data_IF_283510942881
#
_entry.id   IF_283510942881
#
_cell.length_a   1.000
_cell.length_b   1.000
_cell.length_c   1.000
_cell.angle_alpha   90.00
_cell.angle_beta   90.00
_cell.angle_gamma   90.00
#
_symmetry.space_group_name_H-M   'P 1'
#
loop_
_entity.id
_entity.type
_entity.pdbx_description
1 polymer ?
#
# COMPACT_ATOMS: atom_id res chain seq x y z
N UNK A 1 -7.52 -15.96 -14.00
CA UNK A 1 -6.93 -14.55 -13.04
C UNK A 1 -6.43 -15.46 -11.91
N UNK A 2 -5.01 -15.46 -11.59
CA UNK A 2 -4.46 -16.23 -10.31
C UNK A 2 -4.99 -15.68 -9.41
N UNK A 3 -5.59 -16.54 -8.62
CA UNK A 3 -6.14 -16.46 -6.90
C UNK A 3 -5.49 -15.93 -6.51
N UNK A 4 -3.83 -15.56 -6.16
CA UNK A 4 -2.90 -14.94 -5.81
C UNK A 4 -3.30 -12.84 -6.09
N UNK A 5 -3.87 -12.76 -7.37
CA UNK A 5 -3.79 -11.60 -8.06
C UNK A 5 -5.21 -11.39 -7.57
N UNK A 6 -6.09 -11.90 -7.32
CA UNK A 6 -8.04 -11.31 -6.90
C UNK A 6 -7.49 -11.18 -5.32
N UNK A 7 -7.03 -11.78 -4.43
CA UNK A 7 -6.56 -11.60 -3.39
C UNK A 7 -5.77 -9.78 -3.06
N UNK A 8 -5.11 -9.34 -3.64
CA UNK A 8 -4.72 -8.32 -3.66
C UNK A 8 -5.42 -7.01 -4.01
N UNK A 9 -6.09 -7.24 -5.42
CA UNK A 9 -7.31 -6.52 -5.45
C UNK A 9 -8.29 -6.47 -4.53
N UNK A 10 -8.78 -7.46 -3.72
CA UNK A 10 -9.50 -7.61 -2.73
C UNK A 10 -9.29 -7.14 -1.53
N UNK A 11 -8.27 -6.74 -0.98
CA UNK A 11 -7.30 -6.13 -0.35
C UNK A 11 -6.82 -4.48 -0.69
N UNK A 12 -6.70 -4.19 -1.85
CA UNK A 12 -6.57 -2.73 -2.44
C UNK A 12 -8.03 -1.72 -2.63
N UNK A 13 -9.03 -2.89 -2.73
CA UNK A 13 -10.44 -2.05 -2.81
C UNK A 13 -10.94 -1.96 -1.62
N UNK A 14 -10.65 -2.85 -0.66
CA UNK A 14 -11.31 -2.59 0.76
C UNK A 14 -10.56 -1.70 1.45
N UNK A 15 -8.99 -1.27 1.24
CA UNK A 15 -8.34 -0.21 1.55
C UNK A 15 -9.01 1.17 1.32
N UNK A 16 -8.94 1.11 -0.16
CA UNK A 16 -8.95 2.38 -1.20
C UNK A 16 -10.80 2.69 -0.51
N UNK A 17 -11.63 1.65 -0.27
CA UNK A 17 -13.28 2.56 0.41
C UNK A 17 -12.96 2.88 1.78
N UNK A 18 -12.42 2.12 2.81
CA UNK A 18 -11.70 3.02 4.24
C UNK A 18 -11.39 3.83 4.07
N UNK A 19 -9.95 4.13 3.24
CA UNK A 19 -9.54 5.17 3.53
C UNK A 19 -10.33 6.58 2.39
N UNK A 20 -10.92 6.64 1.40
CA UNK A 20 -11.84 7.66 0.76
C UNK A 20 -13.03 7.37 1.73
N UNK A 21 -13.98 6.74 2.27
CA UNK A 21 -14.71 6.81 3.36
C UNK A 21 -14.48 7.67 4.63
N UNK A 22 -12.79 7.65 5.16
CA UNK A 22 -12.40 8.31 6.39
C UNK A 22 -11.33 9.74 6.10
N UNK A 23 -11.19 9.69 4.80
CA UNK A 23 -10.48 10.72 4.14
C UNK A 23 -11.13 12.32 3.77
N UNK A 24 -12.31 12.56 4.21
CA UNK A 24 -12.68 13.43 3.67
C UNK A 24 -12.05 15.01 4.93
N UNK A 25 -10.67 14.51 5.54
CA UNK A 25 -10.44 15.71 6.06
C UNK A 25 -8.59 15.85 6.14
N UNK A 26 -7.89 14.67 5.74
CA UNK A 26 -6.63 15.06 5.92
C UNK A 26 -6.29 16.02 4.92
N UNK A 27 -5.28 17.03 5.23
CA UNK A 27 -4.66 17.84 3.95
C UNK A 27 -2.84 17.36 4.04
N UNK A 28 -2.28 16.75 4.78
CA UNK A 28 -1.14 16.24 4.87
C UNK A 28 -0.94 15.10 4.59
N UNK A 29 -0.36 14.67 3.14
CA UNK A 29 0.42 13.48 2.44
C UNK A 29 1.08 12.41 3.52
N UNK A 30 1.73 13.32 4.17
CA UNK A 30 2.16 11.94 5.34
C UNK A 30 1.09 11.66 6.18
N UNK A 31 0.23 12.22 6.64
CA UNK A 31 -0.59 11.13 7.11
C UNK A 31 -1.51 10.20 6.41
N UNK A 32 -1.82 11.02 5.27
CA UNK A 32 -3.07 10.01 4.52
C UNK A 32 -2.18 8.29 4.76
N UNK A 33 -0.63 8.67 3.76
CA UNK A 33 0.17 7.70 3.38
C UNK A 33 0.60 6.99 4.62
N UNK A 34 0.37 7.05 5.82
CA UNK A 34 0.15 6.54 7.26
C UNK A 34 -1.55 6.33 7.87
N UNK A 35 -2.15 6.50 7.26
CA UNK A 35 -3.32 5.73 7.59
C UNK A 35 -3.24 4.52 6.68
N UNK A 36 -3.26 4.95 5.00
CA UNK A 36 -2.86 3.78 4.20
C UNK A 36 -2.29 2.59 4.37
N UNK A 37 -1.17 2.69 5.05
CA UNK A 37 -0.42 1.89 5.36
C UNK A 37 -1.23 1.02 6.76
N UNK A 38 -1.82 1.69 7.78
CA UNK A 38 -2.44 1.01 8.86
C UNK A 38 -3.37 0.08 8.61
N UNK A 39 -4.32 0.88 7.17
CA UNK A 39 -5.38 0.17 6.97
C UNK A 39 -5.11 -1.13 6.20
N UNK A 40 -4.02 -0.72 5.38
CA UNK A 40 -3.00 -2.22 4.19
C UNK A 40 -2.69 -3.16 5.43
N UNK A 41 -2.05 -3.00 6.56
CA UNK A 41 -1.75 -3.97 7.30
C UNK A 41 -2.98 -4.70 8.31
N UNK A 42 -4.15 -3.96 8.23
CA UNK A 42 -4.99 -4.64 9.35
C UNK A 42 -5.96 -5.37 8.21
N UNK A 43 -5.83 -5.08 6.81
CA UNK A 43 -6.89 -5.58 5.76
C UNK A 43 -5.90 -6.81 5.28
N UNK A 44 -4.96 -6.90 5.49
CA UNK A 44 -3.57 -7.73 5.33
C UNK A 44 -3.53 -8.75 6.15
N UNK A 45 -3.78 -8.66 7.15
CA UNK A 45 -3.66 -9.32 8.64
C UNK A 45 -5.11 -10.45 8.29
N UNK A 46 -6.37 -9.75 8.04
CA UNK A 46 -7.47 -9.95 7.62
C UNK A 46 -7.78 -11.30 6.96
N UNK A 47 -6.87 -11.03 5.20
CA UNK A 47 -6.82 -11.43 4.15
C UNK A 47 -5.37 -12.61 4.73
N UNK A 48 -5.15 -12.88 5.55
CA UNK A 48 -3.96 -13.95 5.87
C UNK A 48 -2.62 -13.77 4.66
N UNK A 49 -2.60 -12.02 4.33
CA UNK A 49 -1.76 -11.66 3.26
C UNK A 49 -0.09 -11.47 4.42
N UNK A 50 1.33 -12.39 3.92
CA UNK A 50 2.32 -11.60 5.06
C UNK A 50 3.22 -10.33 4.03
N UNK A 51 2.93 -9.99 4.68
CA UNK A 51 4.13 -8.18 4.34
C UNK A 51 5.41 -8.47 4.69
N UNK A 52 6.08 -8.05 3.85
CA UNK A 52 7.41 -7.98 3.79
C UNK A 52 7.97 -7.15 5.14
N UNK A 53 7.44 -6.05 5.22
CA UNK A 53 8.10 -5.01 6.05
C UNK A 53 6.44 -5.03 7.62
N UNK A 54 7.33 -5.23 8.59
CA UNK A 54 6.26 -5.27 10.13
C UNK A 54 6.16 -3.75 9.75
N UNK A 55 6.81 -3.05 10.02
CA UNK A 55 7.36 -1.57 10.07
C UNK A 55 7.83 -0.37 9.12
N UNK A 56 6.73 0.18 8.77
CA UNK A 56 7.23 1.49 7.96
C UNK A 56 7.30 2.34 7.99
N UNK A 57 8.21 3.17 8.22
CA UNK A 57 8.24 5.22 8.54
C UNK A 57 8.25 5.48 7.80
N UNK A 58 7.22 6.63 6.94
CA UNK A 58 6.95 7.56 6.14
C UNK A 58 7.57 8.74 5.17
N UNK A 59 7.81 8.91 6.94
CA UNK A 59 8.63 10.04 7.33
C UNK A 59 9.81 10.28 7.41
N UNK A 60 10.44 9.11 7.05
CA UNK A 60 12.17 8.49 6.97
C UNK A 60 11.77 8.28 5.42
N UNK A 61 10.85 7.77 5.11
CA UNK A 61 10.64 7.42 3.83
C UNK A 61 10.81 8.63 2.43
N UNK A 62 10.37 9.73 2.99
CA UNK A 62 10.42 10.95 2.42
C UNK A 62 11.35 11.95 2.35
N UNK A 63 11.84 11.80 3.78
CA UNK A 63 13.13 12.81 3.97
C UNK A 63 14.42 12.15 3.23
N UNK A 64 14.70 10.79 3.38
CA UNK A 64 16.12 10.11 2.77
C UNK A 64 15.74 9.86 1.54
N UNK A 65 16.65 10.00 0.67
CA UNK A 65 17.23 9.26 -0.84
C UNK A 65 17.08 7.73 -0.89
N UNK A 66 16.07 6.94 -1.62
CA UNK A 66 15.91 6.09 -2.00
C UNK A 66 17.05 4.61 -1.38
N UNK A 67 18.35 5.25 -1.81
CA UNK A 67 19.48 4.60 -1.50
C UNK A 67 19.56 4.45 0.16
N UNK A 68 18.96 4.96 0.80
CA UNK A 68 19.28 5.26 2.17
C UNK A 68 18.21 4.17 3.21
N UNK A 69 16.98 4.30 2.57
CA UNK A 69 15.77 4.00 2.90
C UNK A 69 15.83 2.10 2.88
N UNK A 70 15.73 1.57 4.27
CA UNK A 70 15.25 0.41 4.65
C UNK A 70 14.12 -0.21 3.76
N UNK A 71 13.46 0.54 3.95
CA UNK A 71 12.02 0.35 2.90
C UNK A 71 11.60 0.91 1.48
N UNK A 72 12.14 0.43 0.61
CA UNK A 72 12.29 1.03 -0.74
C UNK A 72 10.68 0.96 -1.35
N UNK A 73 10.36 2.29 -1.01
CA UNK A 73 9.04 2.10 -1.51
C UNK A 73 8.80 3.59 -2.37
N UNK A 74 8.15 3.18 -4.28
CA UNK A 74 8.41 3.97 -5.32
C UNK A 74 7.02 5.04 -5.03
N UNK A 75 7.27 6.02 -4.37
CA UNK A 75 6.23 7.15 -4.42
C UNK A 75 5.62 8.30 -5.63
N UNK A 76 7.06 7.95 -6.12
CA UNK A 76 7.01 8.72 -7.29
C UNK A 76 5.76 8.94 -9.02
N UNK A 77 4.87 7.41 -8.83
CA UNK A 77 4.02 7.38 -9.27
C UNK A 77 2.79 7.21 -7.98
N UNK A 78 2.70 7.93 -7.74
CA UNK A 78 1.27 8.43 -6.57
C UNK A 78 0.37 8.86 -7.27
N UNK A 79 -1.03 7.95 -7.85
CA UNK A 79 -2.52 8.54 -8.70
C UNK A 79 -3.12 9.51 -7.20
N UNK A 80 -3.69 10.65 -8.28
CA UNK A 80 -4.61 11.31 -7.48
C UNK A 80 -5.69 10.71 -6.72
N UNK A 81 -6.00 10.88 -5.70
CA UNK A 81 -6.81 10.31 -4.58
C UNK A 81 -8.19 10.08 -5.22
N UNK A 82 -8.62 11.35 -6.17
CA UNK A 82 -9.91 11.26 -7.06
C UNK A 82 -9.76 9.71 -7.89
N UNK A 83 -8.69 9.68 -8.41
CA UNK A 83 -8.94 8.66 -9.91
C UNK A 83 -9.04 7.42 -8.78
N UNK A 84 -10.45 6.61 -8.86
CA UNK A 84 -10.70 5.41 -8.04
C UNK A 84 -9.43 3.97 -8.98
N UNK A 85 -9.68 4.05 -9.88
CA UNK A 85 -9.24 3.22 -11.09
C UNK A 85 -7.69 2.92 -11.19
N UNK A 86 -6.97 4.32 -11.21
CA UNK A 86 -5.81 4.72 -11.14
C UNK A 86 -5.26 4.35 -9.60
N UNK A 87 -5.79 4.18 -8.56
CA UNK A 87 -5.04 4.49 -7.23
C UNK A 87 -5.23 2.92 -7.18
N UNK A 88 -6.32 2.35 -7.06
CA UNK A 88 -6.53 0.90 -6.80
C UNK A 88 -5.72 0.16 -7.53
N UNK A 89 -5.29 0.46 -8.86
CA UNK A 89 -4.37 -0.32 -9.95
C UNK A 89 -2.60 0.02 -9.19
N UNK A 90 -2.67 1.30 -8.32
CA UNK A 90 -1.62 1.48 -7.92
C UNK A 90 -0.96 0.74 -6.60
N UNK A 91 -2.57 0.89 -6.04
CA UNK A 91 -2.72 0.43 -4.87
C UNK A 91 -2.08 -1.49 -4.63
N UNK A 92 -2.61 -2.16 -5.75
CA UNK A 92 -2.75 -3.33 -5.62
C UNK A 92 -0.93 -3.70 -6.41
N UNK A 93 -0.86 -2.60 -6.78
CA UNK A 93 1.44 -3.21 -7.51
C UNK A 93 1.71 -2.50 -6.46
N UNK A 94 1.78 -1.85 -5.54
CA UNK A 94 1.85 -1.17 -4.24
C UNK A 94 2.08 -2.38 -3.12
N UNK A 95 1.10 -2.90 -2.56
CA UNK A 95 0.90 -4.15 -1.84
C UNK A 95 1.58 -5.62 -2.25
N UNK A 96 1.37 -5.68 -3.85
CA UNK A 96 2.29 -6.46 -3.54
C UNK A 96 3.54 -6.45 -3.54
N UNK A 97 4.10 -4.57 -4.07
CA UNK A 97 5.64 -4.86 -3.86
C UNK A 97 5.82 -5.19 -2.55
N UNK A 98 5.28 -4.75 -1.47
CA UNK A 98 5.41 -4.59 0.11
C UNK A 98 5.10 -6.11 0.83
N UNK A 99 4.84 -7.45 -0.01
CA UNK A 99 4.54 -8.46 -0.21
C UNK A 99 4.96 -9.60 -0.23
N UNK A 100 5.15 -10.64 0.89
CA UNK A 100 5.94 -11.67 0.51
C UNK A 100 5.36 -12.26 -0.71
N UNK A 101 5.95 -12.23 -2.28
CA UNK A 101 5.46 -12.82 -2.84
C UNK A 101 6.00 -14.57 -2.87
N UNK A 102 5.07 -15.32 -2.65
CA UNK A 102 5.24 -16.66 -3.06
C UNK A 102 5.94 -16.90 -4.20
N UNK A 103 6.84 -16.63 -4.75
CA UNK A 103 7.38 -16.83 -5.73
C UNK A 103 8.56 -17.75 -5.52
N UNK A 104 7.64 -19.30 -6.08
CA UNK A 104 8.19 -20.66 -6.19
C UNK A 104 9.53 -19.99 -6.57
N UNK A 105 11.06 -20.53 -6.20
CA UNK A 105 12.33 -20.83 -6.02
C UNK A 105 12.48 -20.52 -8.43
N UNK A 106 13.56 -19.89 -8.40
CA UNK A 106 15.03 -20.94 -8.95
C UNK A 106 16.12 -20.19 -8.14
#
# INVERSE_FOLDING_TARGET
>A
MDAEMKKYFDVAESVYNNIHFKNQSSKDLVDCLNRLLVEIKKEAATNNLQLKYSVIDFESCLNRPMKERIVKIDLSLLPNFENQYEFILWLVSFIKSISVSRSYYF
#
